data_IF_150005720426
#
_entry.id   IF_150005720426
#
_cell.length_a   1.000
_cell.length_b   1.000
_cell.length_c   1.000
_cell.angle_alpha   90.00
_cell.angle_beta   90.00
_cell.angle_gamma   90.00
#
_symmetry.space_group_name_H-M   'P 1'
#
loop_
_entity.id
_entity.type
_entity.pdbx_description
1 polymer ?
#
# COMPACT_ATOMS: atom_id res chain seq x y z
N UNK A 1 -17.01 -0.45 -5.39
CA UNK A 1 -16.63 -1.29 -4.42
C UNK A 1 -17.82 -0.54 -3.31
N UNK A 2 -17.62 -2.26 -1.86
CA UNK A 2 -18.38 -1.22 -1.14
C UNK A 2 -17.85 -1.10 0.11
N UNK A 3 -18.09 -0.25 0.46
CA UNK A 3 -18.00 0.93 1.86
C UNK A 3 -17.04 -0.13 2.75
N UNK A 4 -16.30 0.10 3.90
CA UNK A 4 -16.08 -0.89 5.43
C UNK A 4 -17.19 -0.74 5.37
N UNK A 5 -18.48 -0.06 6.24
CA UNK A 5 -19.41 -0.19 6.46
C UNK A 5 -20.04 -1.28 6.14
N UNK A 6 -20.19 -1.25 4.79
CA UNK A 6 -21.41 -1.83 3.88
C UNK A 6 -20.58 -3.19 4.36
N UNK A 7 -19.58 -3.80 3.88
CA UNK A 7 -18.97 -4.71 4.60
C UNK A 7 -19.09 -5.34 6.22
N UNK A 8 -18.90 -4.91 6.50
CA UNK A 8 -18.99 -5.33 8.22
C UNK A 8 -20.63 -5.18 8.06
N UNK A 9 -21.50 -4.23 8.34
CA UNK A 9 -22.92 -4.70 7.87
C UNK A 9 -23.32 -5.91 7.29
N UNK A 10 -22.81 -6.64 6.20
CA UNK A 10 -22.68 -8.06 5.32
C UNK A 10 -22.80 -9.21 6.27
N UNK A 11 -21.08 -8.80 6.91
CA UNK A 11 -20.77 -9.83 7.67
C UNK A 11 -21.78 -10.04 8.96
N UNK A 12 -21.67 -8.82 9.54
CA UNK A 12 -23.09 -8.96 11.04
C UNK A 12 -24.07 -10.27 10.56
N UNK A 13 -24.93 -9.54 9.28
CA UNK A 13 -25.85 -9.83 8.82
C UNK A 13 -26.22 -11.21 8.48
N UNK A 14 -25.10 -11.66 7.98
CA UNK A 14 -24.58 -12.97 7.29
C UNK A 14 -24.12 -13.93 8.41
N UNK A 15 -23.97 -13.66 9.82
CA UNK A 15 -24.14 -14.34 10.80
C UNK A 15 -25.12 -14.61 11.34
N UNK A 16 -25.87 -13.66 11.87
CA UNK A 16 -27.21 -13.35 11.83
C UNK A 16 -28.06 -14.25 11.43
N UNK A 17 -28.25 -14.03 10.01
CA UNK A 17 -29.28 -14.90 9.21
C UNK A 17 -28.72 -16.64 8.85
N UNK A 18 -28.41 -17.02 10.18
CA UNK A 18 -27.84 -18.39 10.11
C UNK A 18 -26.98 -18.44 8.13
N UNK A 19 -25.68 -17.90 8.26
CA UNK A 19 -24.81 -17.52 6.62
C UNK A 19 -25.86 -17.94 5.69
N UNK A 20 -27.13 -17.43 5.56
CA UNK A 20 -27.81 -17.69 4.50
C UNK A 20 -27.81 -16.09 3.73
N UNK A 21 -26.93 -16.49 2.37
CA UNK A 21 -26.26 -15.28 1.31
C UNK A 21 -27.30 -14.29 0.84
N UNK A 22 -28.89 -15.22 0.51
CA UNK A 22 -30.33 -14.72 0.09
C UNK A 22 -30.71 -13.90 0.91
N UNK A 23 -30.93 -14.08 2.72
CA UNK A 23 -31.54 -13.50 3.17
C UNK A 23 -31.03 -12.05 3.62
N UNK A 24 -29.24 -12.37 3.15
CA UNK A 24 -28.24 -11.25 3.49
C UNK A 24 -28.34 -10.19 2.69
N UNK A 25 -28.33 -10.75 1.32
CA UNK A 25 -28.26 -10.02 0.32
C UNK A 25 -29.94 -9.32 0.08
N UNK A 26 -30.86 -9.22 0.43
CA UNK A 26 -32.25 -9.18 1.08
C UNK A 26 -31.89 -7.89 2.24
N UNK A 27 -31.64 -8.15 3.33
CA UNK A 27 -31.52 -7.42 4.13
C UNK A 27 -30.69 -6.07 3.89
N UNK A 28 -29.71 -6.42 3.23
CA UNK A 28 -28.89 -5.48 2.35
C UNK A 28 -29.54 -4.06 1.35
N UNK A 29 -30.38 -5.04 0.66
CA UNK A 29 -30.79 -4.29 0.03
C UNK A 29 -32.23 -3.05 0.55
N UNK A 30 -32.42 -3.97 1.50
CA UNK A 30 -33.56 -2.89 2.37
C UNK A 30 -32.82 -1.88 3.21
N UNK A 31 -31.61 -1.97 3.41
CA UNK A 31 -30.76 -0.68 4.29
C UNK A 31 -30.29 -0.26 3.38
N UNK A 32 -29.82 -0.50 2.10
CA UNK A 32 -28.97 0.27 1.13
C UNK A 32 -29.44 0.44 0.10
N UNK A 33 -30.49 2.13 -0.53
CA UNK A 33 -31.06 2.33 -1.47
C UNK A 33 -30.22 2.22 -2.48
N UNK A 34 -28.91 2.54 -2.20
CA UNK A 34 -27.63 2.61 -3.69
C UNK A 34 -27.29 1.80 -4.61
N UNK A 35 -27.89 0.54 -4.16
CA UNK A 35 -27.42 -1.13 -4.95
C UNK A 35 -28.37 -2.00 -5.24
N UNK A 36 -29.58 -1.17 -6.09
CA UNK A 36 -30.11 -1.98 -6.38
C UNK A 36 -30.39 -3.74 -6.29
N UNK A 37 -29.04 -4.00 -6.66
CA UNK A 37 -29.20 -5.52 -6.87
C UNK A 37 -28.43 -6.10 -6.23
N UNK A 38 -27.66 -5.63 -4.90
CA UNK A 38 -27.05 -6.10 -3.97
C UNK A 38 -25.92 -6.85 -4.17
N UNK A 39 -25.50 -7.26 -3.35
CA UNK A 39 -23.95 -7.97 -3.58
C UNK A 39 -24.10 -9.77 -3.52
N UNK A 40 -23.53 -10.41 -5.01
CA UNK A 40 -23.42 -11.43 -5.07
C UNK A 40 -23.45 -12.63 -4.15
N UNK A 41 -24.37 -13.62 -4.14
CA UNK A 41 -23.81 -14.98 -3.28
C UNK A 41 -22.69 -14.90 -2.64
N UNK A 42 -21.92 -15.16 -4.06
CA UNK A 42 -20.46 -15.58 -4.05
C UNK A 42 -19.63 -14.43 -3.70
N UNK A 43 -20.07 -13.05 -3.35
CA UNK A 43 -19.35 -12.16 -2.90
C UNK A 43 -19.51 -12.27 -1.54
N UNK A 44 -20.91 -12.25 -1.07
CA UNK A 44 -21.15 -12.55 0.55
C UNK A 44 -19.92 -13.66 0.82
N UNK A 45 -20.26 -14.81 0.47
CA UNK A 45 -19.15 -15.92 1.25
C UNK A 45 -17.79 -15.91 0.76
N UNK A 46 -16.99 -14.58 0.00
CA UNK A 46 -15.74 -14.77 -0.40
C UNK A 46 -15.55 -13.65 1.15
N UNK A 47 -16.11 -12.50 1.22
CA UNK A 47 -16.03 -11.10 2.30
C UNK A 47 -15.90 -12.43 3.91
N UNK A 48 -17.06 -13.52 3.65
CA UNK A 48 -17.09 -13.66 5.03
C UNK A 48 -15.45 -14.98 4.97
N UNK A 49 -15.34 -15.38 4.25
CA UNK A 49 -14.17 -16.19 4.44
C UNK A 49 -12.99 -16.24 4.28
N UNK A 50 -12.67 -14.17 3.97
CA UNK A 50 -11.64 -13.60 3.90
C UNK A 50 -11.50 -13.01 5.48
N UNK A 51 -12.80 -12.74 6.33
CA UNK A 51 -12.60 -12.45 7.57
C UNK A 51 -12.24 -13.83 8.30
N UNK A 52 -12.53 -15.08 7.98
CA UNK A 52 -12.50 -16.21 8.68
C UNK A 52 -10.79 -16.39 8.70
N UNK A 53 -10.27 -16.19 7.30
CA UNK A 53 -8.86 -16.42 7.09
C UNK A 53 -8.06 -15.20 7.72
N UNK A 54 -8.40 -13.68 7.58
CA UNK A 54 -7.11 -12.60 7.90
C UNK A 54 -7.64 -11.83 8.75
N UNK A 55 -8.92 -12.51 9.59
CA UNK A 55 -9.65 -11.16 10.75
C UNK A 55 -9.00 -9.81 10.10
N UNK A 56 -9.34 -9.47 8.53
CA UNK A 56 -9.87 -8.47 8.19
C UNK A 56 -11.14 -7.99 7.23
N UNK A 57 -11.73 -7.55 7.37
CA UNK A 57 -12.41 -6.68 6.44
C UNK A 57 -11.91 -6.17 5.40
N UNK A 58 -10.68 -5.28 5.90
CA UNK A 58 -10.06 -4.16 4.79
C UNK A 58 -9.85 -4.72 2.79
N UNK A 59 -9.29 -3.59 2.12
CA UNK A 59 -9.09 -4.44 0.70
C UNK A 59 -8.13 -4.54 1.17
N UNK A 60 -7.37 -5.61 0.54
CA UNK A 60 -6.40 -5.86 0.21
C UNK A 60 -4.85 -4.84 -0.87
N UNK A 61 -5.73 -4.09 -1.21
CA UNK A 61 -5.45 -3.08 -2.22
C UNK A 61 -4.94 -2.07 -1.59
N UNK A 62 -5.22 -1.40 -0.20
CA UNK A 62 -4.68 -0.51 0.40
C UNK A 62 -2.81 -0.60 0.50
N UNK A 63 -1.92 -0.64 -0.32
CA UNK A 63 -0.74 -0.72 -0.26
C UNK A 63 -0.08 -1.68 -1.68
N UNK A 64 -0.66 -1.95 -1.89
CA UNK A 64 0.31 -3.08 -3.28
C UNK A 64 -0.89 -2.60 -4.49
N UNK A 65 -1.23 -1.59 -4.85
CA UNK A 65 -2.11 -1.13 -6.32
C UNK A 65 -1.03 -1.05 -7.00
N UNK A 66 0.65 -1.15 -6.96
CA UNK A 66 1.58 -0.45 -7.67
C UNK A 66 2.11 -1.57 -7.94
N UNK A 67 3.39 -1.65 -9.59
CA UNK A 67 3.46 -2.65 -9.27
C UNK A 67 4.82 -2.76 -8.66
N UNK A 68 5.40 -4.21 -8.68
CA UNK A 68 6.43 -4.02 -7.60
C UNK A 68 7.73 -3.68 -7.76
N UNK A 69 8.44 -3.30 -6.29
CA UNK A 69 9.34 -1.96 -6.95
C UNK A 69 10.49 -3.44 -6.54
N UNK A 70 11.14 -4.16 -7.99
CA UNK A 70 11.83 -4.74 -7.96
C UNK A 70 13.53 -3.95 -7.54
N UNK A 71 13.90 -3.17 -8.22
CA UNK A 71 15.01 -2.68 -7.94
C UNK A 71 14.99 -1.92 -6.48
N UNK A 72 14.12 -1.64 -5.90
CA UNK A 72 14.37 -1.17 -4.44
C UNK A 72 14.26 -2.05 -3.20
N UNK A 73 15.38 -2.90 -3.68
CA UNK A 73 15.55 -4.34 -2.48
C UNK A 73 16.12 -3.79 -1.21
N UNK A 74 16.45 -4.30 0.00
CA UNK A 74 16.91 -3.66 1.12
C UNK A 74 18.42 -3.75 0.86
N UNK A 75 18.74 -4.67 0.08
CA UNK A 75 20.15 -4.74 -0.68
C UNK A 75 20.60 -3.78 -0.94
N UNK A 76 19.64 -3.11 -2.33
CA UNK A 76 20.07 -1.80 -2.99
C UNK A 76 19.95 -0.61 -2.49
N UNK A 77 18.63 -0.48 -1.19
CA UNK A 77 18.50 0.78 -0.40
C UNK A 77 20.35 0.69 0.23
N UNK A 78 20.39 -0.26 1.06
CA UNK A 78 22.01 -0.67 1.84
C UNK A 78 22.72 -0.13 0.99
N UNK A 79 23.05 -0.49 -0.40
CA UNK A 79 24.19 -0.07 -0.65
C UNK A 79 24.22 1.49 -0.84
N UNK A 80 22.93 2.13 -1.58
CA UNK A 80 23.27 3.14 -1.74
C UNK A 80 23.19 4.30 -0.60
N UNK A 81 22.26 3.74 0.01
CA UNK A 81 22.65 4.37 1.67
C UNK A 81 23.74 4.46 2.14
N UNK A 82 24.72 3.51 2.30
CA UNK A 82 26.39 3.38 2.93
C UNK A 82 26.89 3.97 2.13
N UNK A 83 26.74 4.63 0.86
CA UNK A 83 27.79 5.35 0.08
C UNK A 83 27.23 6.89 0.46
N UNK A 84 26.06 6.88 0.00
CA UNK A 84 25.20 8.07 0.46
C UNK A 84 25.68 8.81 1.58
N UNK A 85 25.72 7.74 3.31
CA UNK A 85 25.79 8.17 4.34
C UNK A 85 27.56 8.58 4.52
N UNK A 86 28.61 8.07 3.78
CA UNK A 86 29.66 7.49 4.00
C UNK A 86 30.27 9.42 3.10
N UNK A 87 29.91 9.93 2.22
CA UNK A 87 30.37 11.21 1.38
C UNK A 87 28.42 11.44 1.08
N UNK A 88 28.02 12.29 1.59
CA UNK A 88 26.79 13.21 1.25
C UNK A 88 26.73 14.18 0.05
N UNK A 89 27.65 14.88 -0.36
CA UNK A 89 28.09 15.19 -1.23
C UNK A 89 28.10 14.64 -2.09
N UNK A 90 27.95 13.36 -2.62
CA UNK A 90 28.29 12.65 -3.47
C UNK A 90 26.96 12.77 -4.72
N UNK A 91 27.45 12.83 -5.80
CA UNK A 91 26.19 13.30 -7.14
C UNK A 91 24.93 11.81 -6.89
N UNK A 92 24.33 12.09 -7.41
CA UNK A 92 23.39 10.53 -7.57
C UNK A 92 24.06 9.87 -8.62
N UNK A 93 24.49 10.64 -10.42
CA UNK A 93 25.51 9.70 -10.89
C UNK A 93 26.76 9.26 -9.89
N UNK A 94 27.42 9.82 -9.58
CA UNK A 94 28.26 9.11 -8.81
C UNK A 94 28.19 7.70 -8.00
N UNK A 95 26.72 7.72 -7.27
CA UNK A 95 26.28 6.95 -6.26
C UNK A 95 26.26 5.60 -7.31
N UNK A 96 24.95 5.80 -8.12
CA UNK A 96 25.06 4.97 -9.27
C UNK A 96 26.11 4.36 -9.95
N UNK A 97 27.24 5.05 -10.48
CA UNK A 97 28.60 4.23 -11.32
C UNK A 97 28.74 3.50 -10.03
N UNK A 98 28.77 4.05 -8.83
CA UNK A 98 29.39 2.94 -7.26
C UNK A 98 28.74 1.86 -7.18
N UNK A 99 27.30 1.66 -7.45
CA UNK A 99 26.12 0.59 -7.09
C UNK A 99 26.04 0.11 -8.14
N UNK A 100 26.75 0.50 -9.35
CA UNK A 100 26.15 -0.29 -10.47
C UNK A 100 24.62 0.00 -11.14
N UNK A 101 24.16 0.95 -10.29
CA UNK A 101 22.66 0.96 -10.25
C UNK A 101 22.28 2.16 -11.74
N UNK A 102 21.19 2.19 -12.11
CA UNK A 102 20.56 3.04 -13.03
C UNK A 102 20.61 4.25 -12.37
N UNK A 103 20.88 5.70 -12.97
CA UNK A 103 20.68 6.57 -11.75
C UNK A 103 19.35 7.06 -11.37
N UNK A 104 18.13 6.74 -12.12
CA UNK A 104 16.41 7.05 -12.01
C UNK A 104 16.79 5.93 -10.95
N UNK A 105 16.74 5.01 -10.78
CA UNK A 105 16.43 4.13 -9.03
C UNK A 105 17.22 4.13 -7.86
N UNK A 106 18.93 4.76 -8.15
CA UNK A 106 19.52 5.42 -7.24
C UNK A 106 18.59 6.97 -6.78
N UNK A 107 18.69 7.75 -7.76
CA UNK A 107 17.60 8.81 -7.41
C UNK A 107 15.61 8.26 -6.19
N UNK A 108 15.56 7.29 -6.89
CA UNK A 108 14.06 6.70 -6.54
C UNK A 108 14.79 6.32 -4.57
N UNK A 109 15.82 5.14 -4.57
CA UNK A 109 15.94 4.85 -3.34
C UNK A 109 16.66 6.14 -2.53
N UNK A 110 17.18 7.33 -2.59
CA UNK A 110 17.29 8.15 -2.27
C UNK A 110 16.26 9.58 -1.96
N UNK A 111 14.92 8.98 -2.52
CA UNK A 111 13.97 10.47 -2.56
C UNK A 111 12.97 9.57 -1.48
N UNK A 112 13.06 8.01 -1.79
CA UNK A 112 11.85 7.28 -1.19
C UNK A 112 12.70 6.96 0.54
N UNK A 113 14.23 7.52 0.49
CA UNK A 113 14.73 7.32 2.51
C UNK A 113 14.62 8.47 2.75
N UNK A 114 15.09 9.44 1.80
CA UNK A 114 15.64 10.73 2.46
C UNK A 114 15.10 11.88 1.81
N UNK A 115 14.12 11.98 1.40
CA UNK A 115 13.18 13.20 0.15
C UNK A 115 14.69 13.89 -0.46
N UNK A 116 15.70 13.29 -1.13
CA UNK A 116 16.27 13.95 -1.72
C UNK A 116 15.66 13.80 -3.43
N UNK A 117 15.82 15.32 -3.68
CA UNK A 117 14.91 14.85 -5.19
C UNK A 117 15.59 15.57 -5.92
N UNK A 118 16.87 16.56 -5.86
CA UNK A 118 17.59 16.90 -6.86
C UNK A 118 19.53 16.27 -6.70
N UNK A 119 19.67 16.46 -8.39
CA UNK A 119 21.25 15.97 -8.41
C UNK A 119 22.41 16.98 -8.08
N UNK A 120 22.00 17.69 -7.81
CA UNK A 120 23.32 18.91 -7.38
C UNK A 120 23.07 18.97 -5.55
N UNK A 121 23.58 18.96 -4.79
CA UNK A 121 23.49 18.41 -3.61
C UNK A 121 23.58 19.91 -2.73
N UNK A 122 22.88 20.46 -2.91
CA UNK A 122 22.52 21.59 -2.17
C UNK A 122 21.46 21.10 -0.80
N UNK A 123 21.38 20.25 -0.32
CA UNK A 123 20.41 19.77 0.41
C UNK A 123 20.74 19.50 1.92
N UNK A 124 21.97 20.64 2.17
CA UNK A 124 22.41 21.14 3.58
C UNK A 124 22.00 22.14 4.18
N UNK A 125 21.07 22.97 3.33
CA UNK A 125 20.59 23.91 3.68
C UNK A 125 19.43 23.86 4.18
N UNK A 126 17.99 24.01 4.93
CA UNK A 126 16.85 24.10 4.75
C UNK A 126 16.47 22.93 5.07
N UNK A 127 16.10 21.80 6.07
CA UNK A 127 14.47 21.04 5.84
C UNK A 127 14.34 19.85 5.58
N UNK A 128 15.53 18.69 5.38
CA UNK A 128 14.76 17.39 5.36
C UNK A 128 15.79 16.81 6.37
N UNK A 129 15.12 17.09 7.74
CA UNK A 129 15.12 16.27 9.14
C UNK A 129 14.18 16.21 9.72
N UNK A 130 13.02 15.02 8.40
CA UNK A 130 11.96 14.66 9.75
C UNK A 130 11.63 13.52 9.86
N UNK A 131 12.57 12.38 10.50
CA UNK A 131 12.37 11.25 10.82
C UNK A 131 10.86 11.00 11.20
N UNK A 132 10.51 10.06 10.08
CA UNK A 132 9.49 9.60 10.75
C UNK A 132 9.89 8.00 11.61
N UNK A 133 9.30 8.22 12.76
CA UNK A 133 8.91 7.25 13.73
C UNK A 133 7.75 6.65 13.19
#
# INVERSE_FOLDING_TARGET
MYSIEQRVFLVLEYHRLERSPTATRRSFQKRCNVVPKGPDAKTIRKLFAKLERTGSLDDNRMGNVGFRQTVVTSENVAKVSGIFQQNPRNTIRTIASETGLKRSSTQKILTNSYGCFHTNLSCHTHKCCATKV
#
